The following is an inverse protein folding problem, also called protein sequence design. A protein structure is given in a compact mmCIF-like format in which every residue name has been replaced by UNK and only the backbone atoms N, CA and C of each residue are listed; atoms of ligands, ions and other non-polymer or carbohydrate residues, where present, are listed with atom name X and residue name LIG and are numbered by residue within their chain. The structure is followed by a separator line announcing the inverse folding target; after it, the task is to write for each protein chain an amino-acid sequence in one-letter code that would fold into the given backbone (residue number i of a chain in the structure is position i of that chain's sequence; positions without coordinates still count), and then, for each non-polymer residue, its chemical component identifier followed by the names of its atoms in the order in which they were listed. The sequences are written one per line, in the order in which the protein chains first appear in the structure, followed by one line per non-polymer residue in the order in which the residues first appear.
data_IF_573143936882
#
_entry.id   IF_573143936882
#
_cell.length_a   1.000
_cell.length_b   1.000
_cell.length_c   1.000
_cell.angle_alpha   90.00
_cell.angle_beta   90.00
_cell.angle_gamma   90.00
#
_symmetry.space_group_name_H-M   'P 1'
#
loop_
_entity.id
_entity.type
_entity.pdbx_description
1 polymer ?
#
# COMPACT_ATOMS: atom_id res chain seq x y z
N UNK A 1 27.94 33.14 -15.57
CA UNK A 1 26.59 33.90 -14.81
C UNK A 1 25.62 32.61 -14.81
N UNK A 2 25.30 31.95 -13.87
CA UNK A 2 24.15 31.27 -13.65
C UNK A 2 22.95 31.64 -13.62
N UNK A 3 22.48 31.35 -15.00
CA UNK A 3 20.97 31.25 -14.48
C UNK A 3 20.19 31.37 -13.39
N UNK A 4 19.44 31.97 -12.34
CA UNK A 4 18.77 31.31 -11.80
C UNK A 4 17.92 30.85 -12.19
N UNK A 5 17.86 29.45 -11.41
CA UNK A 5 17.16 27.79 -11.93
C UNK A 5 15.35 28.77 -11.40
N UNK A 6 14.60 29.03 -12.34
CA UNK A 6 13.19 29.45 -11.95
C UNK A 6 12.26 28.07 -11.24
N UNK A 7 12.28 28.19 -10.08
CA UNK A 7 11.78 26.77 -9.21
C UNK A 7 10.29 27.12 -9.58
N UNK A 8 9.27 25.77 -10.16
CA UNK A 8 8.08 25.95 -9.81
C UNK A 8 7.83 25.27 -8.37
N UNK A 9 6.72 25.99 -7.69
CA UNK A 9 6.55 26.01 -6.15
C UNK A 9 5.78 24.97 -6.17
N UNK A 10 4.31 24.60 -7.11
CA UNK A 10 3.34 23.57 -7.10
C UNK A 10 3.39 22.70 -7.42
N UNK A 11 3.24 21.49 -7.55
CA UNK A 11 3.44 20.18 -7.98
C UNK A 11 2.54 20.01 -9.13
N UNK A 12 3.54 19.09 -10.05
CA UNK A 12 2.20 18.86 -10.86
C UNK A 12 1.58 17.59 -10.22
N UNK A 13 0.54 17.74 -10.85
CA UNK A 13 -0.71 16.99 -10.53
C UNK A 13 -0.73 15.70 -11.08
N UNK A 14 -1.49 14.68 -10.82
CA UNK A 14 -1.73 13.74 -11.34
C UNK A 14 -3.03 13.33 -11.55
N UNK A 15 -3.48 13.08 -13.02
CA UNK A 15 -5.02 13.09 -12.98
C UNK A 15 -5.23 11.82 -12.10
N UNK A 16 -6.90 12.32 -12.05
CA UNK A 16 -7.48 11.23 -11.25
C UNK A 16 -8.96 11.58 -12.32
N UNK A 17 -9.88 9.98 -11.61
CA UNK A 17 -11.18 9.95 -12.20
C UNK A 17 -11.85 10.73 -11.84
N UNK A 18 -12.85 11.35 -12.07
CA UNK A 18 -14.08 12.16 -11.97
C UNK A 18 -14.64 11.58 -10.78
N UNK A 19 -14.90 12.63 -8.99
CA UNK A 19 -15.68 11.79 -8.37
C UNK A 19 -17.01 11.46 -8.58
N UNK A 20 -18.01 11.61 -9.53
CA UNK A 20 -19.38 10.90 -9.91
C UNK A 20 -19.42 9.78 -10.29
N UNK A 21 -18.05 8.78 -11.16
CA UNK A 21 -17.14 7.79 -11.70
C UNK A 21 -16.91 7.20 -10.98
N UNK A 22 -16.44 7.33 -10.38
CA UNK A 22 -15.04 6.57 -9.39
C UNK A 22 -15.92 6.07 -7.93
N UNK A 23 -17.04 6.44 -7.48
CA UNK A 23 -17.84 5.82 -6.53
C UNK A 23 -18.41 4.96 -6.91
N UNK A 24 -18.60 4.26 -8.46
CA UNK A 24 -19.59 3.65 -8.77
C UNK A 24 -19.11 1.62 -9.10
N UNK A 25 -17.67 2.22 -8.51
CA UNK A 25 -16.77 1.23 -9.05
C UNK A 25 -15.82 0.72 -7.89
N UNK A 26 -14.84 0.20 -7.91
CA UNK A 26 -13.49 0.09 -6.99
C UNK A 26 -12.27 -0.08 -7.69
N UNK A 27 -12.34 0.78 -9.39
CA UNK A 27 -10.65 0.90 -10.20
C UNK A 27 -9.81 2.24 -9.49
N UNK A 28 -8.91 2.03 -9.35
CA UNK A 28 -7.51 2.88 -9.11
C UNK A 28 -8.64 4.27 -9.35
N UNK A 29 -8.54 5.63 -8.46
CA UNK A 29 -8.75 6.53 -8.31
C UNK A 29 -7.92 7.35 -8.51
N UNK A 30 -6.35 7.83 -8.46
CA UNK A 30 -5.47 8.20 -9.36
C UNK A 30 -4.77 7.78 -9.90
N UNK A 31 -5.03 8.18 -11.32
CA UNK A 31 -4.21 7.65 -12.53
C UNK A 31 -2.61 7.52 -12.96
N UNK A 32 -1.94 7.59 -11.55
CA UNK A 32 -0.44 8.15 -11.86
C UNK A 32 -0.06 9.50 -12.69
N UNK A 33 1.08 8.98 -13.28
CA UNK A 33 2.25 10.06 -14.51
C UNK A 33 1.89 9.76 -15.06
N UNK A 34 2.19 10.49 -16.78
CA UNK A 34 2.38 10.17 -18.02
C UNK A 34 3.88 10.43 -17.42
N UNK A 35 5.07 9.97 -18.67
CA UNK A 35 6.09 10.36 -18.67
C UNK A 35 6.54 11.97 -18.98
N UNK A 36 5.25 12.24 -19.56
CA UNK A 36 5.98 13.82 -19.50
C UNK A 36 5.63 14.63 -18.08
N UNK A 37 4.95 14.18 -18.02
CA UNK A 37 4.38 14.79 -16.08
C UNK A 37 5.36 14.76 -14.95
N UNK A 38 5.24 13.18 -14.95
CA UNK A 38 6.64 12.67 -14.34
C UNK A 38 8.34 13.50 -14.31
N UNK A 39 8.55 13.15 -15.63
CA UNK A 39 9.78 15.09 -15.78
C UNK A 39 9.42 15.81 -15.50
N UNK A 40 8.01 16.39 -15.63
CA UNK A 40 7.87 18.18 -15.35
C UNK A 40 8.24 18.04 -13.86
N UNK A 41 7.55 17.05 -12.77
CA UNK A 41 7.51 16.78 -11.45
C UNK A 41 9.09 16.87 -10.76
N UNK A 42 10.01 15.82 -11.51
CA UNK A 42 11.33 15.51 -11.41
C UNK A 42 12.33 16.85 -11.17
N UNK A 43 12.10 17.82 -12.53
CA UNK A 43 12.54 18.80 -12.55
C UNK A 43 12.49 19.87 -11.98
N UNK A 44 11.53 19.54 -10.65
CA UNK A 44 11.41 20.59 -9.41
C UNK A 44 12.32 20.03 -8.32
N UNK A 45 12.93 19.19 -8.27
CA UNK A 45 14.08 18.36 -7.46
C UNK A 45 15.18 19.38 -7.50
N UNK A 46 15.61 19.63 -6.53
CA UNK A 46 16.82 20.96 -6.25
C UNK A 46 17.85 19.78 -5.99
N UNK A 47 17.89 18.20 -5.96
CA UNK A 47 19.11 17.61 -6.17
C UNK A 47 20.71 17.94 -5.05
N UNK A 48 19.01 17.55 -3.79
CA UNK A 48 20.46 18.05 -2.12
C UNK A 48 21.23 17.43 -2.07
N UNK A 49 22.51 18.14 -1.79
CA UNK A 49 23.81 17.40 -1.16
C UNK A 49 23.10 16.81 -0.03
N UNK A 50 22.51 17.16 0.47
CA UNK A 50 22.36 16.73 1.88
C UNK A 50 20.41 16.06 1.90
N UNK A 51 20.21 15.07 0.94
CA UNK A 51 18.69 15.00 0.92
C UNK A 51 18.63 14.33 1.86
N UNK A 52 17.32 15.42 3.02
CA UNK A 52 16.37 15.23 3.99
C UNK A 52 15.30 14.13 3.58
N UNK A 53 15.03 13.93 2.55
CA UNK A 53 14.22 12.81 1.84
C UNK A 53 13.95 11.64 1.80
N UNK A 54 15.88 11.35 2.05
CA UNK A 54 16.31 10.18 1.98
C UNK A 54 16.55 9.60 3.03
N UNK A 55 16.76 10.66 4.33
CA UNK A 55 16.62 10.60 6.01
C UNK A 55 14.98 9.84 6.20
N UNK A 56 13.92 10.71 5.54
CA UNK A 56 12.45 10.42 5.60
C UNK A 56 11.93 9.27 5.33
N UNK A 57 12.42 8.29 4.36
CA UNK A 57 11.99 7.38 3.78
C UNK A 57 12.54 6.14 5.16
N UNK A 58 12.15 5.42 5.22
CA UNK A 58 12.08 4.06 5.75
C UNK A 58 13.56 3.30 5.94
N UNK A 59 13.19 2.87 4.63
CA UNK A 59 14.18 2.15 3.81
C UNK A 59 15.69 2.91 3.20
N UNK A 60 15.52 4.07 3.13
CA UNK A 60 17.00 5.08 3.01
C UNK A 60 16.70 5.29 1.57
N UNK A 61 16.12 4.85 0.44
CA UNK A 61 15.47 4.80 -0.84
C UNK A 61 16.45 6.16 -1.42
N UNK A 62 17.41 5.86 -2.40
CA UNK A 62 18.41 7.28 -2.97
C UNK A 62 17.35 7.88 -4.03
N UNK A 63 16.72 8.87 -3.29
CA UNK A 63 15.70 9.41 -3.78
C UNK A 63 16.33 10.57 -4.66
N UNK A 64 16.80 11.14 -4.77
CA UNK A 64 17.81 12.19 -5.43
C UNK A 64 18.42 11.34 -6.75
N UNK A 65 18.62 10.37 -6.72
CA UNK A 65 19.37 9.42 -7.66
C UNK A 65 18.39 8.84 -8.76
N UNK A 66 17.34 8.41 -7.97
CA UNK A 66 16.16 7.78 -9.10
C UNK A 66 15.51 8.90 -9.47
N UNK A 67 14.96 9.93 -9.02
CA UNK A 67 14.09 11.14 -9.46
C UNK A 67 15.68 11.60 -10.99
N UNK A 68 16.76 11.69 -10.90
CA UNK A 68 18.04 11.98 -11.46
C UNK A 68 17.82 11.24 -12.96
N UNK A 69 17.50 9.79 -12.58
CA UNK A 69 17.42 8.76 -14.06
C UNK A 69 15.98 9.48 -14.66
N UNK A 70 15.26 9.57 -13.66
CA UNK A 70 14.16 10.01 -14.87
C UNK A 70 13.96 10.88 -15.42
N UNK A 71 15.19 12.30 -14.98
CA UNK A 71 15.25 13.36 -16.09
C UNK A 71 16.21 13.01 -17.06
N UNK A 72 17.24 11.71 -17.24
CA UNK A 72 17.90 11.36 -18.39
C UNK A 72 16.93 10.48 -18.90
N UNK A 73 15.65 10.31 -18.72
CA UNK A 73 14.91 9.02 -19.57
C UNK A 73 15.12 7.86 -19.20
N UNK A 74 16.31 7.46 -18.28
CA UNK A 74 16.68 6.48 -17.64
C UNK A 74 15.84 5.59 -16.71
N UNK A 75 15.15 4.72 -17.35
CA UNK A 75 13.47 4.54 -16.60
C UNK A 75 14.29 2.80 -15.96
N UNK A 76 15.19 2.46 -16.67
CA UNK A 76 15.46 1.11 -16.19
C UNK A 76 16.56 1.58 -15.21
N UNK A 77 17.40 2.55 -15.08
CA UNK A 77 18.63 2.55 -13.92
C UNK A 77 17.44 3.27 -12.69
N UNK A 78 16.16 4.02 -13.20
CA UNK A 78 15.73 5.01 -12.30
C UNK A 78 15.06 3.70 -11.04
N UNK A 79 14.52 2.60 -11.91
CA UNK A 79 14.55 1.39 -11.19
C UNK A 79 15.20 0.54 -10.01
N UNK A 80 16.34 -0.17 -10.86
CA UNK A 80 17.53 -0.03 -10.06
C UNK A 80 17.78 0.33 -8.86
N UNK A 81 18.04 1.64 -9.24
CA UNK A 81 18.18 2.43 -7.78
C UNK A 81 16.93 2.17 -6.98
N UNK A 82 15.55 2.26 -7.41
CA UNK A 82 14.72 1.81 -6.27
C UNK A 82 14.87 0.24 -5.88
N UNK A 83 15.32 -0.64 -6.61
CA UNK A 83 15.08 -2.43 -6.12
C UNK A 83 16.38 -2.29 -5.76
N UNK A 84 17.27 -1.48 -5.40
CA UNK A 84 18.84 -1.35 -4.35
C UNK A 84 18.24 -1.58 -3.15
N UNK A 85 16.72 -0.59 -2.56
CA UNK A 85 16.53 -0.88 -1.34
C UNK A 85 14.96 -1.15 -1.11
N UNK A 86 14.50 -1.22 -2.52
CA UNK A 86 12.54 -1.58 -2.28
C UNK A 86 12.62 -1.97 -3.32
N UNK A 87 11.97 -3.44 -2.81
CA UNK A 87 11.75 -3.92 -4.34
C UNK A 87 9.85 -3.97 -4.70
N UNK A 88 8.98 -3.06 -3.73
CA UNK A 88 7.89 -2.62 -4.32
C UNK A 88 7.32 -1.80 -4.12
N UNK A 89 8.05 -1.13 -5.02
CA UNK A 89 8.37 0.37 -5.28
C UNK A 89 6.85 1.11 -5.99
N UNK A 90 6.00 -0.40 -6.51
CA UNK A 90 4.54 0.13 -7.42
C UNK A 90 3.57 0.07 -5.92
N UNK A 91 4.32 -0.53 -4.61
CA UNK A 91 3.05 -0.38 -3.81
C UNK A 91 3.40 0.74 -3.14
N UNK A 92 4.27 1.15 -2.65
CA UNK A 92 5.07 2.46 -1.45
C UNK A 92 4.49 3.87 -2.31
N UNK A 93 4.61 3.57 -3.40
CA UNK A 93 4.72 4.69 -3.85
C UNK A 93 3.34 5.39 -3.82
N UNK A 94 2.19 4.33 -3.62
CA UNK A 94 0.67 4.34 -3.84
C UNK A 94 0.68 4.70 -2.04
N UNK A 95 0.54 3.78 -1.16
CA UNK A 95 0.08 3.51 0.05
C UNK A 95 0.92 4.08 1.46
N UNK A 96 2.50 4.84 0.95
CA UNK A 96 2.65 5.49 1.97
C UNK A 96 2.36 6.61 2.53
N UNK A 97 2.31 7.07 3.28
CA UNK A 97 2.05 8.37 4.22
C UNK A 97 3.18 9.36 3.58
N UNK A 98 3.19 9.74 3.24
CA UNK A 98 4.83 10.42 2.39
C UNK A 98 4.44 11.68 2.73
N UNK A 99 3.82 12.26 3.59
CA UNK A 99 3.41 14.01 4.04
C UNK A 99 4.12 13.55 5.64
N UNK A 100 4.25 12.46 6.58
CA UNK A 100 4.62 12.28 7.31
C UNK A 100 5.97 11.59 7.65
N UNK A 101 6.85 10.95 5.93
CA UNK A 101 8.17 10.38 5.67
C UNK A 101 8.81 11.10 4.32
N UNK A 102 9.33 10.81 3.57
CA UNK A 102 10.21 11.25 2.46
C UNK A 102 9.64 12.76 2.22
N UNK A 103 8.45 12.87 1.39
CA UNK A 103 7.86 14.39 1.37
C UNK A 103 7.83 15.06 2.25
N UNK A 104 6.99 14.83 3.71
CA UNK A 104 7.48 15.66 4.79
C UNK A 104 8.79 16.37 5.13
N UNK A 105 9.93 15.99 4.88
CA UNK A 105 11.22 16.15 5.10
C UNK A 105 11.54 16.62 3.83
N UNK A 106 11.22 17.16 2.80
CA UNK A 106 11.50 17.40 1.73
C UNK A 106 11.97 19.05 1.88
N UNK A 107 12.95 19.49 1.11
CA UNK A 107 13.20 21.00 1.53
C UNK A 107 12.69 21.82 0.47
N UNK A 108 11.64 21.31 -0.67
CA UNK A 108 11.03 21.77 -1.29
C UNK A 108 9.74 22.39 -0.51
N UNK A 109 9.19 21.47 0.30
CA UNK A 109 8.08 21.72 0.90
C UNK A 109 7.94 22.71 2.03
N UNK A 110 9.66 23.20 2.24
CA UNK A 110 9.53 24.71 3.21
C UNK A 110 9.08 26.15 2.17
N UNK A 111 8.96 26.04 0.84
CA UNK A 111 8.92 27.21 -0.07
C UNK A 111 7.70 26.99 -0.93
N UNK A 112 6.70 26.02 -1.18
CA UNK A 112 5.95 25.14 -2.27
C UNK A 112 5.79 24.01 -1.79
N UNK A 113 5.02 23.36 -2.31
CA UNK A 113 4.59 22.14 -2.38
C UNK A 113 5.95 21.05 -2.09
N UNK A 114 5.98 19.64 -1.35
CA UNK A 114 7.49 18.78 -1.52
C UNK A 114 7.45 18.46 -2.90
N UNK A 115 8.42 17.82 -3.37
CA UNK A 115 8.55 17.17 -4.88
C UNK A 115 7.71 15.57 -4.36
N UNK A 116 7.12 15.42 -5.63
CA UNK A 116 5.96 13.84 -5.65
C UNK A 116 6.25 12.87 -5.35
N UNK A 117 7.42 12.75 -4.41
CA UNK A 117 8.28 11.51 -4.34
C UNK A 117 7.40 10.11 -4.61
N UNK A 118 6.35 9.64 -3.56
CA UNK A 118 5.71 8.57 -3.90
C UNK A 118 4.92 8.59 -5.54
N UNK A 119 4.53 9.78 -6.43
CA UNK A 119 3.78 9.21 -7.43
C UNK A 119 5.19 9.36 -8.85
N UNK A 120 6.30 9.41 -8.20
CA UNK A 120 7.55 9.43 -9.03
C UNK A 120 8.18 7.80 -8.65
N UNK A 121 8.16 7.82 -7.51
CA UNK A 121 8.61 5.94 -7.61
C UNK A 121 7.34 5.27 -7.77
N UNK A 122 6.23 5.34 -7.27
CA UNK A 122 5.10 4.57 -8.47
C UNK A 122 4.99 4.56 -10.01
N UNK A 123 5.48 5.73 -10.43
CA UNK A 123 5.63 6.09 -11.95
C UNK A 123 6.67 5.06 -12.88
N UNK A 124 7.64 4.86 -12.16
CA UNK A 124 9.08 4.67 -12.49
C UNK A 124 8.71 2.71 -12.40
N UNK A 125 7.88 2.35 -11.52
CA UNK A 125 7.48 1.42 -11.29
C UNK A 125 6.28 0.70 -12.15
N UNK A 126 5.73 1.53 -12.45
CA UNK A 126 4.14 0.92 -13.30
C UNK A 126 4.91 1.11 -14.63
N UNK A 127 5.29 2.29 -15.09
CA UNK A 127 5.71 2.28 -16.10
C UNK A 127 6.93 1.16 -16.88
N UNK A 128 7.93 0.77 -15.88
CA UNK A 128 8.73 -0.53 -15.96
C UNK A 128 7.64 -1.54 -16.27
N UNK A 129 7.28 -1.84 -15.72
CA UNK A 129 5.93 -3.20 -15.45
C UNK A 129 5.15 -3.11 -17.15
N UNK A 130 4.83 -1.97 -17.49
CA UNK A 130 4.15 -2.07 -18.45
C UNK A 130 5.17 -2.21 -19.65
N UNK A 131 5.90 -1.90 -19.62
CA UNK A 131 7.34 -2.03 -20.80
C UNK A 131 7.99 -3.71 -20.68
N UNK A 132 7.86 -4.27 -19.62
CA UNK A 132 8.60 -5.40 -19.59
C UNK A 132 10.09 -5.58 -18.91
N UNK A 133 10.34 -3.48 -18.57
CA UNK A 133 11.92 -3.48 -18.02
C UNK A 133 12.17 -4.03 -16.56
N UNK A 134 11.09 -4.23 -15.97
CA UNK A 134 11.15 -4.93 -14.52
C UNK A 134 11.37 -6.53 -14.71
N UNK A 135 11.19 -7.27 -16.09
CA UNK A 135 11.31 -8.31 -15.72
C UNK A 135 12.64 -8.74 -16.69
N UNK A 136 13.18 -7.63 -17.42
CA UNK A 136 14.40 -7.72 -17.56
C UNK A 136 15.82 -7.50 -16.77
N UNK A 137 15.03 -6.88 -15.61
CA UNK A 137 15.95 -6.93 -14.43
C UNK A 137 15.80 -7.79 -13.54
N UNK A 138 14.97 -8.45 -13.63
CA UNK A 138 14.61 -9.34 -12.75
C UNK A 138 15.07 -10.28 -13.27
N UNK A 139 15.33 -10.91 -14.55
CA UNK A 139 16.10 -11.86 -15.39
C UNK A 139 17.19 -11.93 -14.77
N UNK A 140 18.14 -11.10 -14.98
CA UNK A 140 19.03 -10.37 -14.69
C UNK A 140 20.04 -10.50 -13.13
N UNK A 141 18.98 -10.24 -11.95
CA UNK A 141 19.22 -10.45 -10.66
C UNK A 141 19.21 -12.11 -10.36
N UNK A 142 18.13 -13.03 -11.37
CA UNK A 142 18.16 -13.97 -10.90
C UNK A 142 19.26 -15.00 -11.62
N UNK A 143 20.03 -14.56 -12.72
CA UNK A 143 21.26 -15.24 -12.98
C UNK A 143 22.31 -14.76 -11.82
N UNK A 144 22.16 -14.17 -11.46
CA UNK A 144 23.63 -13.54 -10.20
C UNK A 144 23.51 -14.17 -8.81
N UNK A 145 22.58 -14.92 -8.54
CA UNK A 145 21.87 -15.47 -7.54
C UNK A 145 22.82 -16.92 -7.46
N UNK A 146 23.79 -16.71 -6.47
CA UNK A 146 24.65 -18.02 -6.33
C UNK A 146 24.05 -18.81 -5.06
N UNK A 147 23.50 -19.94 -4.60
CA UNK A 147 23.05 -20.70 -4.06
C UNK A 147 23.53 -20.86 -2.51
N UNK A 148 23.06 -20.77 -1.48
CA UNK A 148 24.09 -20.77 -0.13
C UNK A 148 24.17 -22.23 0.52
N UNK A 149 22.80 -22.66 0.00
CA UNK A 149 22.57 -24.33 0.94
C UNK A 149 22.04 -24.29 2.31
N UNK A 150 21.63 -22.93 2.56
CA UNK A 150 20.62 -22.74 3.55
C UNK A 150 19.11 -22.33 3.49
N UNK A 151 18.15 -22.77 4.30
CA UNK A 151 16.70 -22.45 4.33
C UNK A 151 16.44 -21.73 5.21
N UNK A 152 15.39 -20.99 4.56
CA UNK A 152 14.74 -19.81 6.08
C UNK A 152 13.24 -20.00 5.84
N UNK A 153 12.51 -20.06 6.70
CA UNK A 153 11.13 -19.85 7.58
C UNK A 153 10.95 -18.69 7.17
N UNK A 154 9.92 -18.10 6.53
CA UNK A 154 9.12 -16.50 6.18
C UNK A 154 7.26 -16.92 6.78
N UNK A 155 7.20 -16.47 8.40
CA UNK A 155 5.94 -16.61 8.81
C UNK A 155 4.88 -15.44 8.56
N UNK A 156 3.50 -15.76 7.37
CA UNK A 156 2.99 -14.11 6.76
C UNK A 156 3.63 -13.63 5.83
N UNK A 157 2.63 -13.19 4.48
CA UNK A 157 3.19 -12.85 2.93
C UNK A 157 2.37 -11.37 3.40
N UNK A 158 2.42 -10.86 4.53
CA UNK A 158 2.38 -9.05 4.22
C UNK A 158 3.75 -8.49 3.60
N UNK A 159 3.29 -7.44 3.56
CA UNK A 159 4.70 -6.60 3.16
C UNK A 159 6.07 -6.78 3.68
N UNK A 160 5.95 -7.03 5.08
CA UNK A 160 7.75 -7.13 5.78
C UNK A 160 8.10 -8.65 5.49
N UNK A 161 6.67 -10.02 5.46
CA UNK A 161 7.33 -11.31 5.10
C UNK A 161 7.90 -11.23 3.47
N UNK A 162 7.31 -10.48 2.25
CA UNK A 162 7.20 -10.22 0.91
C UNK A 162 8.60 -9.80 0.76
N UNK A 163 9.05 -8.44 1.09
CA UNK A 163 10.60 -7.69 1.72
C UNK A 163 11.66 -8.61 2.14
N UNK A 164 11.57 -9.53 3.51
CA UNK A 164 12.18 -10.63 3.57
C UNK A 164 12.61 -11.63 3.20
N UNK A 165 11.66 -12.31 2.16
CA UNK A 165 11.65 -13.07 1.59
C UNK A 165 12.86 -13.22 0.31
N UNK A 166 12.35 -12.01 -0.62
CA UNK A 166 13.19 -11.52 -1.57
C UNK A 166 14.33 -10.92 -1.27
N UNK A 167 15.15 -10.56 -0.09
CA UNK A 167 16.33 -10.17 0.26
C UNK A 167 17.16 -11.34 0.27
N UNK A 168 16.25 -12.48 0.93
CA UNK A 168 17.11 -13.31 1.33
C UNK A 168 17.46 -14.41 -0.13
N UNK A 169 15.99 -14.23 -0.70
CA UNK A 169 16.32 -15.61 -1.78
C UNK A 169 17.45 -14.41 -2.88
N UNK A 170 17.36 -13.27 -3.25
CA UNK A 170 18.65 -12.74 -3.53
C UNK A 170 20.33 -12.88 -2.94
N UNK A 171 20.37 -13.26 -1.25
CA UNK A 171 21.41 -13.55 -0.83
C UNK A 171 21.87 -15.27 -1.21
N UNK A 172 21.07 -16.01 -1.82
CA UNK A 172 21.20 -17.02 -2.56
C UNK A 172 20.06 -18.21 -1.35
N UNK A 173 19.52 -17.88 -0.11
CA UNK A 173 19.03 -18.93 0.49
C UNK A 173 17.24 -19.67 -0.12
N UNK A 174 17.32 -20.38 0.20
CA UNK A 174 15.92 -21.04 -0.03
C UNK A 174 14.96 -20.77 0.99
N UNK A 175 13.63 -20.15 0.57
CA UNK A 175 13.20 -19.52 1.39
C UNK A 175 11.62 -19.66 0.90
N UNK A 176 11.25 -19.80 1.96
CA UNK A 176 9.59 -20.60 2.20
C UNK A 176 8.79 -20.08 3.06
N UNK A 177 7.76 -19.06 2.33
CA UNK A 177 6.55 -18.17 3.04
C UNK A 177 5.22 -19.09 3.28
N UNK A 178 4.97 -19.24 4.41
CA UNK A 178 4.09 -19.99 5.23
C UNK A 178 2.86 -18.54 4.98
N UNK A 179 1.71 -18.57 4.58
CA UNK A 179 0.69 -17.84 4.98
C UNK A 179 -0.79 -18.70 5.20
N UNK A 180 -1.39 -18.00 6.28
CA UNK A 180 -2.82 -18.33 6.72
C UNK A 180 -3.77 -18.11 5.70
N UNK A 181 -4.10 -17.09 5.01
CA UNK A 181 -5.18 -17.02 3.95
C UNK A 181 -4.94 -17.88 2.99
N UNK A 182 -5.77 -17.83 1.74
CA UNK A 182 -5.96 -18.38 0.66
C UNK A 182 -5.18 -17.58 -0.74
N UNK A 183 -4.86 -16.39 -0.12
CA UNK A 183 -3.78 -15.52 -0.89
C UNK A 183 -3.07 -14.39 -0.20
N UNK A 184 -1.74 -14.86 -0.52
CA UNK A 184 -0.79 -13.86 -0.57
C UNK A 184 -0.82 -12.52 -0.60
N UNK A 185 0.04 -11.83 0.47
CA UNK A 185 0.02 -10.09 0.67
C UNK A 185 -0.26 -9.15 1.52
N UNK A 186 -1.30 -10.18 2.54
CA UNK A 186 -1.74 -9.60 3.95
C UNK A 186 -2.19 -8.38 3.68
N UNK A 187 -2.06 -7.40 4.14
CA UNK A 187 -3.25 -6.18 4.50
C UNK A 187 -3.13 -5.63 3.07
N UNK A 188 -2.46 -5.77 1.71
CA UNK A 188 -2.18 -5.29 0.31
C UNK A 188 -3.38 -5.78 -0.06
N UNK A 189 -3.57 -7.21 0.17
CA UNK A 189 -4.77 -8.00 -0.56
C UNK A 189 -6.26 -7.90 0.27
N UNK A 190 -5.92 -7.67 1.71
CA UNK A 190 -7.68 -8.18 2.38
C UNK A 190 -8.05 -7.00 2.89
N UNK A 191 -6.90 -5.81 3.50
CA UNK A 191 -7.09 -4.48 4.19
C UNK A 191 -7.19 -3.37 2.95
N UNK A 192 -6.20 -3.20 2.47
CA UNK A 192 -6.09 -1.80 1.12
C UNK A 192 -7.08 -2.15 0.29
N UNK A 193 -8.30 -1.11 -0.47
CA UNK A 193 -9.37 -1.75 -1.30
C UNK A 193 -8.46 -1.14 -2.59
N UNK A 194 -8.88 -1.92 -3.89
CA UNK A 194 -8.56 -1.61 -4.97
C UNK A 194 -8.56 -0.60 -5.65
N UNK A 195 -9.24 0.64 -4.83
CA UNK A 195 -9.25 1.94 -5.59
C UNK A 195 -8.07 2.86 -5.03
N UNK A 196 -7.58 2.19 -4.31
CA UNK A 196 -6.31 3.11 -3.63
C UNK A 196 -5.10 2.13 -4.16
N UNK A 197 -4.75 0.70 -3.96
CA UNK A 197 -4.21 0.01 -4.56
C UNK A 197 -4.36 -1.16 -5.44
N UNK A 198 -4.36 -1.60 -6.59
CA UNK A 198 -5.13 -2.26 -7.88
C UNK A 198 -4.57 -4.00 -7.25
N UNK A 199 -5.24 -4.76 -7.19
CA UNK A 199 -4.76 -6.39 -6.75
C UNK A 199 -3.95 -7.07 -7.74
N UNK A 200 -3.93 -6.24 -9.04
CA UNK A 200 -3.19 -6.96 -10.18
C UNK A 200 -2.07 -6.49 -9.91
N UNK A 201 -1.26 -5.36 -9.53
CA UNK A 201 0.01 -4.60 -8.82
C UNK A 201 0.50 -5.62 -7.87
N UNK A 202 -0.51 -6.01 -6.66
CA UNK A 202 0.30 -6.76 -6.18
C UNK A 202 0.45 -8.26 -6.03
N UNK A 203 -0.13 -9.16 -6.42
CA UNK A 203 -0.12 -10.51 -7.49
C UNK A 203 0.78 -10.20 -8.57
N UNK A 204 1.23 -8.87 -9.07
CA UNK A 204 2.71 -8.90 -9.85
C UNK A 204 3.68 -9.15 -9.11
N UNK A 205 3.82 -8.33 -8.08
CA UNK A 205 4.92 -8.15 -7.16
C UNK A 205 5.29 -9.48 -6.47
N UNK A 206 3.99 -10.36 -6.42
CA UNK A 206 4.25 -11.94 -5.13
C UNK A 206 4.92 -12.63 -6.46
N UNK A 207 4.33 -12.69 -8.18
CA UNK A 207 4.92 -13.11 -8.94
C UNK A 207 6.38 -13.30 -9.38
N UNK A 208 6.45 -11.81 -9.15
CA UNK A 208 8.41 -11.99 -9.01
C UNK A 208 9.04 -12.31 -8.37
N UNK A 209 8.46 -12.50 -7.01
CA UNK A 209 8.70 -13.22 -6.08
C UNK A 209 9.16 -14.21 -6.18
N UNK A 210 7.54 -14.96 -6.46
CA UNK A 210 8.02 -16.81 -6.68
C UNK A 210 9.27 -16.96 -8.07
N UNK A 211 8.98 -15.88 -9.32
CA UNK A 211 10.42 -15.87 -10.30
C UNK A 211 11.64 -16.23 -9.91
N UNK A 212 11.88 -14.95 -8.82
CA UNK A 212 13.24 -14.90 -7.54
C UNK A 212 13.12 -16.65 -7.02
N UNK A 213 12.87 -17.68 -7.14
CA UNK A 213 12.84 -18.86 -6.42
C UNK A 213 12.12 -18.87 -5.07
N UNK A 214 11.08 -17.65 -4.51
CA UNK A 214 10.64 -18.35 -3.12
C UNK A 214 9.67 -18.90 -3.24
N UNK A 215 9.12 -19.48 -2.54
CA UNK A 215 7.86 -20.70 -2.15
C UNK A 215 6.96 -20.00 -1.39
N UNK A 216 5.59 -19.88 -1.50
CA UNK A 216 4.81 -19.59 -1.04
C UNK A 216 3.74 -20.96 -0.87
N UNK A 217 3.49 -21.23 0.20
CA UNK A 217 2.29 -22.45 1.06
C UNK A 217 1.43 -21.27 1.66
N UNK A 218 0.14 -21.05 0.99
CA UNK A 218 -1.06 -20.54 1.73
C UNK A 218 -1.99 -21.82 1.88
N UNK A 219 -2.79 -21.45 2.83
CA UNK A 219 -3.75 -22.07 4.19
C UNK A 219 -3.05 -22.88 4.94
N UNK A 220 -1.78 -22.52 5.39
CA UNK A 220 -1.04 -22.84 6.37
C UNK A 220 -1.32 -22.08 7.42
N UNK A 221 -1.56 -22.17 8.54
CA UNK A 221 -1.86 -21.25 9.90
C UNK A 221 -0.75 -22.16 10.53
N UNK A 222 0.54 -21.60 10.52
CA UNK A 222 1.51 -21.65 11.74
C UNK A 222 1.08 -21.91 12.86
N UNK A 223 1.21 -22.52 13.32
CA UNK A 223 1.19 -23.35 15.19
C UNK A 223 -0.91 -24.52 15.33
N UNK A 224 -1.40 -24.54 13.59
CA UNK A 224 -2.02 -25.43 13.86
C UNK A 224 -1.87 -26.77 12.50
N UNK A 225 -1.75 -25.98 11.71
CA UNK A 225 -1.10 -26.69 9.99
C UNK A 225 0.11 -27.74 9.84
N UNK A 226 1.04 -26.13 10.58
CA UNK A 226 2.10 -26.93 10.96
C UNK A 226 2.72 -26.42 12.43
N UNK A 227 3.37 -26.96 13.31
CA UNK A 227 3.34 -27.06 14.48
C UNK A 227 5.04 -25.49 14.20
N UNK A 228 5.70 -24.75 15.25
CA UNK A 228 6.28 -23.65 15.02
C UNK A 228 7.98 -24.68 15.38
N UNK A 229 7.90 -25.79 16.56
CA UNK A 229 8.98 -26.96 16.12
C UNK A 229 9.13 -27.58 15.10
N UNK A 230 8.01 -27.79 14.63
CA UNK A 230 8.54 -28.55 12.97
C UNK A 230 9.51 -27.39 11.72
N UNK A 231 8.97 -26.18 12.11
CA UNK A 231 9.87 -25.03 11.52
C UNK A 231 11.16 -24.98 12.07
N UNK A 232 11.83 -25.05 13.10
CA UNK A 232 12.78 -24.64 13.85
C UNK A 232 13.70 -26.11 13.63
N UNK A 233 13.00 -27.59 13.14
CA UNK A 233 13.42 -28.24 12.68
C UNK A 233 14.39 -28.71 11.61
N UNK A 234 13.10 -27.75 10.84
CA UNK A 234 13.36 -28.24 9.14
C UNK A 234 14.15 -26.70 8.76
N UNK A 235 14.08 -25.56 9.17
CA UNK A 235 14.42 -24.24 8.76
C UNK A 235 16.33 -23.72 9.90
N UNK A 236 16.86 -23.21 9.10
CA UNK A 236 18.60 -22.67 9.59
C UNK A 236 17.74 -21.09 10.46
N UNK A 237 17.13 -20.49 9.98
CA UNK A 237 16.68 -19.43 10.61
C UNK A 237 14.88 -19.24 10.21
N UNK A 238 14.10 -18.62 11.00
CA UNK A 238 12.67 -18.21 11.11
C UNK A 238 12.01 -16.77 11.46
N UNK A 239 12.34 -16.38 10.40
CA UNK A 239 11.35 -14.60 10.22
C UNK A 239 9.65 -14.25 10.77
N UNK A 240 9.46 -13.81 11.31
CA UNK A 240 8.22 -14.10 11.97
C UNK A 240 7.59 -12.04 11.87
N UNK A 241 6.50 -12.74 10.45
CA UNK A 241 6.13 -11.44 9.66
C UNK A 241 4.16 -11.70 9.88
N UNK A 242 3.59 -11.99 10.92
CA UNK A 242 2.19 -12.18 11.22
C UNK A 242 1.50 -11.25 11.28
N UNK A 243 2.10 -9.57 11.59
CA UNK A 243 1.60 -8.80 11.68
C UNK A 243 0.44 -8.88 12.95
N UNK A 244 -0.56 -7.50 12.53
CA UNK A 244 -1.38 -7.87 13.87
C UNK A 244 -2.93 -7.30 13.54
N UNK A 245 -2.83 -8.34 12.94
CA UNK A 245 -4.67 -9.07 12.41
C UNK A 245 -5.43 -9.34 13.25
N UNK A 246 -5.73 -9.10 14.51
CA UNK A 246 -6.79 -9.23 15.27
C UNK A 246 -7.36 -7.81 15.61
N UNK A 247 -9.06 -7.58 15.51
CA UNK A 247 -9.56 -6.45 15.39
C UNK A 247 -9.61 -5.85 16.94
N UNK A 248 -9.90 -4.70 17.42
CA UNK A 248 -10.42 -4.62 18.84
C UNK A 248 -11.35 -3.75 18.73
N UNK A 249 -12.32 -4.60 19.72
CA UNK A 249 -13.15 -4.19 19.97
C UNK A 249 -13.35 -3.36 21.30
N UNK A 250 -14.68 -2.47 21.32
CA UNK A 250 -14.63 -1.49 22.85
C UNK A 250 -15.73 -2.27 23.13
N UNK A 251 -16.16 -2.01 24.04
CA UNK A 251 -16.68 -2.59 25.48
C UNK A 251 -18.40 -1.54 25.37
N UNK A 252 -18.57 -1.81 24.33
CA UNK A 252 -20.10 -0.89 24.20
C UNK A 252 -21.11 -1.56 23.98
N UNK A 253 -22.43 -1.39 25.10
CA UNK A 253 -23.47 -2.41 24.90
C UNK A 253 -23.90 -2.40 23.24
N UNK A 254 -24.95 -3.22 22.79
CA UNK A 254 -25.28 -3.86 21.51
C UNK A 254 -24.39 -3.84 20.54
N UNK A 255 -22.82 -3.97 20.87
CA UNK A 255 -21.62 -4.42 19.68
C UNK A 255 -22.16 -5.57 18.82
N UNK A 256 -22.67 -6.51 19.50
CA UNK A 256 -23.16 -7.83 18.94
C UNK A 256 -24.42 -7.50 18.11
N UNK A 257 -25.12 -6.32 17.76
CA UNK A 257 -26.15 -6.40 16.88
C UNK A 257 -26.16 -7.06 15.72
N UNK A 258 -26.76 -7.23 14.62
CA UNK A 258 -26.68 -7.29 13.61
C UNK A 258 -26.54 -6.15 12.66
N UNK A 259 -25.18 -6.28 11.58
CA UNK A 259 -25.36 -5.02 10.86
C UNK A 259 -23.88 -4.31 11.55
N UNK A 260 -23.30 -4.72 12.68
CA UNK A 260 -22.37 -3.97 13.21
C UNK A 260 -20.85 -4.66 12.47
N UNK A 261 -20.05 -4.47 11.80
CA UNK A 261 -18.85 -5.25 11.22
C UNK A 261 -17.40 -4.82 12.45
N UNK A 262 -16.62 -5.35 12.29
CA UNK A 262 -15.36 -4.66 12.19
C UNK A 262 -14.89 -4.54 11.20
N UNK A 263 -14.30 -3.63 10.88
CA UNK A 263 -13.39 -3.14 9.81
C UNK A 263 -12.65 -3.99 9.03
N UNK A 264 -11.97 -5.07 10.04
CA UNK A 264 -11.13 -6.08 9.31
C UNK A 264 -12.51 -7.24 8.29
N UNK A 265 -12.98 -7.89 9.59
CA UNK A 265 -14.42 -8.23 8.66
C UNK A 265 -15.14 -7.60 7.23
N UNK A 266 -14.94 -6.49 7.65
CA UNK A 266 -16.07 -5.68 6.13
C UNK A 266 -14.84 -5.32 5.32
N UNK A 267 -13.68 -5.32 5.62
CA UNK A 267 -12.92 -4.94 4.05
C UNK A 267 -11.95 -6.76 4.07
N UNK A 268 -12.43 -7.34 4.26
CA UNK A 268 -11.82 -8.86 4.23
C UNK A 268 -12.98 -9.08 3.30
N UNK A 269 -14.24 -8.68 3.52
CA UNK A 269 -15.25 -9.18 2.51
C UNK A 269 -15.45 -8.51 1.15
N UNK A 270 -15.34 -6.97 1.59
CA UNK A 270 -15.27 -6.24 0.27
C UNK A 270 -14.16 -6.78 -0.97
N UNK A 271 -12.48 -6.46 -0.14
CA UNK A 271 -11.17 -6.81 -1.05
C UNK A 271 -11.12 -8.13 -0.86
N UNK A 272 -11.05 -9.38 -0.14
CA UNK A 272 -10.37 -10.58 -0.46
C UNK A 272 -11.31 -11.34 -1.06
N UNK A 273 -12.69 -11.07 -0.42
CA UNK A 273 -14.26 -12.11 -0.75
C UNK A 273 -14.65 -11.48 -2.45
N UNK A 274 -14.45 -10.15 -2.22
CA UNK A 274 -14.84 -9.72 -3.52
C UNK A 274 -16.60 -8.97 -3.61
N UNK A 275 -17.43 -9.44 -2.32
CA UNK A 275 -18.51 -9.14 -1.78
C UNK A 275 -19.13 -8.18 -2.43
N UNK A 276 -18.49 -7.09 -3.54
CA UNK A 276 -19.11 -6.00 -3.84
C UNK A 276 -19.69 -6.40 -5.29
N UNK A 277 -19.02 -7.89 -5.69
CA UNK A 277 -19.38 -7.93 -7.18
C UNK A 277 -20.98 -9.32 -6.98
N UNK A 278 -20.98 -9.33 -5.70
CA UNK A 278 -22.63 -10.72 -5.36
C UNK A 278 -23.27 -10.16 -6.20
N UNK A 279 -23.88 -11.40 -6.53
CA UNK A 279 -23.53 -12.77 -6.97
C UNK A 279 -22.81 -13.14 -7.66
N UNK A 280 -21.76 -12.70 -8.10
CA UNK A 280 -20.44 -13.21 -9.33
C UNK A 280 -19.48 -14.02 -8.39
N UNK A 281 -19.89 -13.55 -7.08
CA UNK A 281 -19.05 -14.08 -5.74
C UNK A 281 -20.00 -14.52 -4.89
N UNK A 282 -19.67 -15.63 -4.30
CA UNK A 282 -20.50 -16.25 -3.63
C UNK A 282 -20.70 -15.28 -1.61
N UNK A 283 -19.51 -14.49 -1.53
CA UNK A 283 -19.60 -13.92 -0.09
C UNK A 283 -20.65 -12.75 -0.13
N UNK A 284 -21.84 -12.60 0.79
CA UNK A 284 -22.35 -11.59 0.86
C UNK A 284 -22.06 -10.29 1.51
N UNK A 285 -22.42 -9.21 1.46
CA UNK A 285 -21.85 -8.21 2.40
C UNK A 285 -23.08 -7.47 2.44
N UNK A 286 -24.03 -7.03 3.34
CA UNK A 286 -24.97 -5.86 4.06
C UNK A 286 -24.32 -4.28 4.14
N UNK A 287 -24.84 -3.46 3.81
CA UNK A 287 -24.65 -2.13 4.29
C UNK A 287 -26.46 -2.11 4.11
N UNK A 288 -26.39 -1.22 5.20
CA UNK A 288 -27.92 -0.17 5.38
C UNK A 288 -27.62 1.26 4.92
N UNK A 289 -28.78 1.50 4.22
CA UNK A 289 -28.93 3.21 3.62
C UNK A 289 -27.78 4.10 4.17
N UNK A 290 -27.79 4.07 5.68
CA UNK A 290 -27.10 5.31 6.58
C UNK A 290 -25.68 4.06 6.84
N UNK A 291 -24.12 4.47 7.02
CA UNK A 291 -23.57 3.87 7.30
C UNK A 291 -23.22 5.06 8.33
N UNK A 292 -22.48 4.24 9.59
CA UNK A 292 -21.23 4.84 10.90
C UNK A 292 -20.06 4.19 10.80
N UNK A 293 -19.19 4.68 10.61
CA UNK A 293 -18.18 4.44 10.49
C UNK A 293 -16.62 4.77 11.73
N UNK A 294 -16.77 4.45 12.97
CA UNK A 294 -15.81 4.58 13.86
C UNK A 294 -14.52 4.81 13.59
N UNK A 295 -13.69 5.83 13.71
CA UNK A 295 -12.67 6.33 13.59
C UNK A 295 -11.94 7.01 12.69
N UNK A 296 -10.89 7.49 12.44
CA UNK A 296 -10.03 8.39 11.66
C UNK A 296 -8.39 8.12 11.16
N UNK A 297 -8.35 6.63 11.05
CA UNK A 297 -7.24 6.25 10.36
C UNK A 297 -7.44 5.71 8.88
N UNK A 298 -6.40 5.38 8.14
CA UNK A 298 -6.61 4.84 6.87
C UNK A 298 -7.46 3.93 6.68
N UNK A 299 -7.52 2.50 7.61
CA UNK A 299 -8.77 1.57 7.82
C UNK A 299 -9.82 1.94 7.80
N UNK A 300 -10.10 3.83 8.42
CA UNK A 300 -11.91 3.99 8.66
C UNK A 300 -11.66 4.87 7.78
N UNK A 301 -11.21 5.46 6.13
CA UNK A 301 -11.27 6.04 5.66
C UNK A 301 -11.65 4.54 4.18
N UNK A 302 -10.98 4.08 4.61
CA UNK A 302 -11.31 2.92 3.33
C UNK A 302 -12.37 1.64 3.94
N UNK A 303 -13.02 1.38 4.84
CA UNK A 303 -14.21 0.83 4.87
C UNK A 303 -15.96 2.20 4.80
N UNK A 304 -14.95 3.58 4.88
CA UNK A 304 -16.09 4.56 4.57
C UNK A 304 -16.43 4.46 2.96
N UNK A 305 -15.48 4.78 2.42
CA UNK A 305 -15.26 5.30 0.94
C UNK A 305 -15.68 3.55 -0.01
N UNK A 306 -15.78 2.33 0.50
CA UNK A 306 -15.98 0.60 0.02
C UNK A 306 -17.65 0.69 0.92
N UNK A 307 -17.99 1.40 1.55
CA UNK A 307 -19.62 1.39 2.01
C UNK A 307 -20.38 2.26 1.22
N UNK A 308 -19.82 3.43 1.00
CA UNK A 308 -20.05 4.28 -0.03
C UNK A 308 -20.79 4.01 -1.28
N UNK A 309 -19.46 3.07 -1.74
CA UNK A 309 -19.39 1.95 -3.21
C UNK A 309 -21.00 1.52 -3.58
N UNK A 310 -20.71 1.13 -1.97
CA UNK A 310 -22.39 -0.05 -2.14
C UNK A 310 -23.59 0.94 -1.89
N UNK A 311 -23.99 1.91 -2.14
CA UNK A 311 -24.69 2.87 -2.60
C UNK A 311 -25.85 3.43 -1.00
N UNK A 312 -24.43 3.25 0.59
CA UNK A 312 -24.58 4.33 1.56
C UNK A 312 -24.68 5.58 1.34
N UNK A 313 -25.56 6.04 2.01
CA UNK A 313 -24.77 7.93 2.83
C UNK A 313 -23.66 7.02 3.99
N UNK A 314 -22.87 7.81 4.22
CA UNK A 314 -21.35 7.02 5.11
C UNK A 314 -21.15 8.43 5.63
N UNK A 315 -21.18 8.13 7.25
CA UNK A 315 -20.33 8.88 8.54
C UNK A 315 -19.15 8.38 8.91
N UNK A 316 -18.00 9.27 8.54
CA UNK A 316 -16.82 9.48 9.78
C UNK A 316 -17.62 10.09 11.36
N UNK A 317 -17.28 9.29 12.13
CA UNK A 317 -17.17 9.02 13.82
C UNK A 317 -15.60 9.29 14.20
N UNK A 318 -15.73 10.39 14.61
CA UNK A 318 -14.35 10.66 15.05
C UNK A 318 -13.89 11.38 16.49
N UNK A 319 -13.52 10.69 17.50
CA UNK A 319 -13.56 11.27 19.16
C UNK A 319 -12.49 12.82 19.08
N UNK A 320 -11.83 12.44 17.89
CA UNK A 320 -10.99 14.25 17.51
C UNK A 320 -11.57 15.14 16.93
N UNK A 321 -10.68 16.01 16.28
CA UNK A 321 -10.61 16.98 15.14
C UNK A 321 -9.94 16.52 14.00
N UNK A 322 -10.52 16.90 12.97
CA UNK A 322 -9.45 16.79 11.46
C UNK A 322 -8.41 16.90 11.77
N UNK A 323 -7.41 17.58 12.23
CA UNK A 323 -6.04 18.11 12.34
C UNK A 323 -5.56 16.36 13.68
N UNK A 324 -6.29 15.98 14.44
CA UNK A 324 -5.40 14.73 14.74
C UNK A 324 -5.63 13.09 14.06
N UNK A 325 -6.34 13.27 12.58
CA UNK A 325 -6.88 12.59 11.90
C UNK A 325 -5.54 11.81 11.55
N UNK A 326 -5.50 10.52 11.69
CA UNK A 326 -4.32 9.12 11.22
C UNK A 326 -4.29 8.90 9.86
N UNK A 327 -5.15 9.11 9.05
CA UNK A 327 -5.39 8.28 7.73
C UNK A 327 -4.54 9.34 6.79
N UNK A 328 -4.22 8.86 5.16
CA UNK A 328 -3.49 9.96 4.62
C UNK A 328 -4.42 10.54 4.03
N UNK A 329 -3.50 11.92 3.82
CA UNK A 329 -3.99 13.12 3.26
C UNK A 329 -5.19 12.97 2.72
N UNK A 330 -4.16 12.74 1.77
CA UNK A 330 -4.70 12.23 0.20
C UNK A 330 -6.55 11.73 0.04
N UNK A 331 -6.43 10.63 1.21
CA UNK A 331 -7.58 9.62 1.01
C UNK A 331 -9.10 10.34 1.82
N UNK A 332 -8.10 11.59 2.94
CA UNK A 332 -9.16 12.43 3.83
C UNK A 332 -9.78 12.97 2.60
N UNK A 333 -9.22 13.54 1.99
CA UNK A 333 -9.98 14.86 0.27
C UNK A 333 -10.50 13.91 -0.22
N UNK A 334 -9.67 12.59 -0.78
CA UNK A 334 -10.67 11.68 -1.90
C UNK A 334 -11.89 11.71 -1.04
N UNK A 335 -12.05 10.94 0.04
CA UNK A 335 -13.09 10.81 1.02
C UNK A 335 -14.16 11.99 0.91
N UNK A 336 -13.74 13.06 0.95
CA UNK A 336 -14.54 14.40 1.03
C UNK A 336 -15.48 14.42 -0.17
N UNK A 337 -14.48 14.54 -1.22
CA UNK A 337 -14.57 14.51 -2.92
C UNK A 337 -16.09 13.56 -3.27
N UNK A 338 -15.59 12.29 -2.64
CA UNK A 338 -16.93 11.76 -2.79
C UNK A 338 -18.13 11.03 -1.90
N UNK A 339 -18.24 12.76 -1.17
CA UNK A 339 -19.65 12.85 -0.45
C UNK A 339 -19.26 11.48 1.18
N UNK A 340 -18.69 11.30 1.43
CA UNK A 340 -18.38 10.57 2.91
C UNK A 340 -18.15 12.22 3.66
N UNK A 341 -19.28 12.01 4.54
CA UNK A 341 -19.69 13.02 6.31
C UNK A 341 -18.71 12.63 7.10
N UNK A 342 -18.30 13.78 7.73
CA UNK A 342 -17.54 13.63 8.73
C UNK A 342 -18.34 14.28 9.99
N UNK A 343 -18.36 13.49 11.70
CA UNK A 343 -18.66 14.10 12.81
C UNK A 343 -17.43 13.96 13.48
N UNK A 344 -16.89 15.14 14.07
CA UNK A 344 -15.59 15.25 15.03
C UNK A 344 -16.07 15.69 16.20
N UNK A 345 -15.35 15.41 17.37
CA UNK A 345 -15.29 15.24 18.72
C UNK A 345 -16.88 14.14 19.56
N UNK A 346 -17.02 13.20 18.42
CA UNK A 346 -17.87 11.97 18.86
C UNK A 346 -17.36 11.15 19.29
N UNK A 347 -17.79 10.15 19.75
CA UNK A 347 -17.52 8.75 20.39
C UNK A 347 -18.58 7.76 20.74
N UNK A 348 -19.00 6.60 20.13
CA UNK A 348 -20.18 5.70 20.46
C UNK A 348 -20.20 5.62 21.77
N UNK A 349 -21.40 5.84 22.53
CA UNK A 349 -22.07 5.07 23.85
C UNK A 349 -22.19 3.52 23.82
N UNK A 350 -23.77 3.67 23.00
CA UNK A 350 -23.80 2.36 22.73
C UNK A 350 -25.05 2.40 21.46
N UNK A 351 -24.50 1.20 20.59
CA UNK A 351 -25.61 0.57 19.68
C UNK A 351 -27.29 0.19 20.54
N UNK A 352 -28.11 0.81 18.89
CA UNK A 352 -29.68 0.43 19.53
C UNK A 352 -30.25 -0.26 18.28
N UNK A 353 -30.88 -1.27 18.98
CA UNK A 353 -31.24 -2.05 17.98
C UNK A 353 -32.76 -2.63 18.41
N UNK A 354 -33.76 -2.99 17.58
CA UNK A 354 -35.35 -3.27 17.89
C UNK A 354 -35.37 -4.18 18.87
#
# INVERSE_FOLDING_TARGET
MSKKRVINKIRVQTPERKPEERVKDFNEVNLGYTLELAKKEAERCLQCVNPLCVKGCPVSINIPLFISKILEEDIRGALEVLWSTNLLPAMTGRVCPQEIQCEGLCVMGKIGDPINIGKLERFVADYAREKGIDRELLEEQIKNIKPNGKKVAVIGSGPAGLTCAAELAKMGYEVVIFEALHEPGGVTVYGIPEFRLPKEIVRKEIDNLIKLGVKIETNVLVGKTITFDDLKKNFDAIFIGSGAGTPKFADWEGINLNGIYSANEFLTRVNLMRAYSFPEYDTPIKVGKRVAVIGGGNTAMDAARSALRLGAEVWILYRRTKAEMTARIEEIHHAEEEGVKFMFLVSPKRFIGD
#
